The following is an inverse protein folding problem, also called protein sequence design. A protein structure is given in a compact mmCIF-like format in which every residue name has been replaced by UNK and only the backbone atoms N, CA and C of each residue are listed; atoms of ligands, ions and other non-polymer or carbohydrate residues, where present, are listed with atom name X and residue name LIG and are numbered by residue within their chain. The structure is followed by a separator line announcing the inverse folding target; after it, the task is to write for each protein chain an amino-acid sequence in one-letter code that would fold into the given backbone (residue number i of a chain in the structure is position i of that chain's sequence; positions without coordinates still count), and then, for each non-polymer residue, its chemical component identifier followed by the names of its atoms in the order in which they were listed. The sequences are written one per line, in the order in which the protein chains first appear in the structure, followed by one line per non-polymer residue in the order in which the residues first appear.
data_IF_122135055152
#
_entry.id   IF_122135055152
#
_cell.length_a   1.000
_cell.length_b   1.000
_cell.length_c   1.000
_cell.angle_alpha   90.00
_cell.angle_beta   90.00
_cell.angle_gamma   90.00
#
_symmetry.space_group_name_H-M   'P 1'
#
loop_
_entity.id
_entity.type
_entity.pdbx_description
1 polymer ?
#
# COMPACT_ATOMS: atom_id res chain seq x y z
N UNK A 1 26.50 24.31 26.32
CA UNK A 1 25.85 24.60 24.56
C UNK A 1 26.47 23.60 24.28
N UNK A 2 27.89 23.45 23.73
CA UNK A 2 28.47 22.19 22.90
C UNK A 2 28.04 20.52 23.45
N UNK A 3 28.04 20.46 24.31
CA UNK A 3 27.44 19.32 25.44
C UNK A 3 25.57 19.09 24.42
N UNK A 4 24.80 19.40 24.72
CA UNK A 4 23.37 19.29 24.49
C UNK A 4 23.55 19.19 23.00
N UNK A 5 23.76 20.29 22.33
CA UNK A 5 24.08 20.09 20.51
C UNK A 5 24.10 18.33 20.11
N UNK A 6 25.96 18.09 20.66
CA UNK A 6 25.92 16.42 20.82
C UNK A 6 25.23 15.39 21.34
N UNK A 7 24.44 15.71 22.08
CA UNK A 7 23.55 14.55 22.99
C UNK A 7 22.11 14.74 21.91
N UNK A 8 21.55 15.89 21.08
CA UNK A 8 20.68 15.87 20.07
C UNK A 8 21.16 15.29 19.40
N UNK A 9 22.23 15.42 18.49
CA UNK A 9 22.60 14.78 17.00
C UNK A 9 22.85 13.41 17.27
N UNK A 10 23.35 13.04 18.54
CA UNK A 10 23.20 11.48 18.86
C UNK A 10 22.08 10.89 19.10
N UNK A 11 21.19 11.60 19.72
CA UNK A 11 19.83 11.17 19.51
C UNK A 11 19.09 10.82 18.44
N UNK A 12 19.15 11.89 17.59
CA UNK A 12 18.36 11.90 15.92
C UNK A 12 19.35 10.76 14.98
N UNK A 13 20.83 10.67 15.27
CA UNK A 13 21.07 9.53 14.46
C UNK A 13 20.58 7.87 14.69
N UNK A 14 20.41 8.14 15.85
CA UNK A 14 20.27 6.81 16.90
C UNK A 14 18.78 6.18 16.39
N UNK A 15 18.23 7.75 16.44
CA UNK A 15 16.36 7.48 15.78
C UNK A 15 16.23 6.80 14.49
N UNK A 16 17.11 7.82 13.39
CA UNK A 16 16.97 7.41 12.03
C UNK A 16 17.78 6.16 11.53
N UNK A 17 18.35 5.74 12.68
CA UNK A 17 19.15 4.15 12.64
C UNK A 17 18.27 3.23 12.93
N UNK A 18 17.17 3.36 13.66
CA UNK A 18 15.96 2.60 14.04
C UNK A 18 15.16 3.06 13.19
N UNK A 19 14.58 3.24 12.68
CA UNK A 19 13.51 3.86 11.48
C UNK A 19 14.21 2.71 10.41
N UNK A 20 15.70 3.06 10.20
CA UNK A 20 16.29 2.16 8.89
C UNK A 20 16.05 0.72 9.52
N UNK A 21 16.54 0.37 10.02
CA UNK A 21 16.15 -1.06 10.19
C UNK A 21 15.12 -1.64 10.27
N UNK A 22 13.93 -0.98 10.60
CA UNK A 22 12.91 -1.59 10.97
C UNK A 22 12.01 -1.28 9.46
N UNK A 23 12.56 -0.13 8.86
CA UNK A 23 11.61 -0.38 7.48
C UNK A 23 12.48 -1.46 6.94
N UNK A 24 14.06 -2.01 6.69
CA UNK A 24 14.66 -3.03 6.64
C UNK A 24 13.78 -4.61 6.89
N UNK A 25 13.72 -4.48 7.87
CA UNK A 25 12.84 -5.88 8.64
C UNK A 25 11.42 -5.82 7.71
N UNK A 26 10.46 -4.63 7.52
CA UNK A 26 9.40 -5.18 6.63
C UNK A 26 9.17 -4.95 5.63
N UNK A 27 10.55 -5.18 4.73
CA UNK A 27 10.70 -5.31 3.29
C UNK A 27 11.11 -6.68 3.69
N UNK A 28 11.83 -7.42 4.39
CA UNK A 28 12.77 -8.66 4.39
C UNK A 28 11.13 -9.27 4.47
N UNK A 29 10.11 -9.19 5.58
CA UNK A 29 8.13 -9.53 5.87
C UNK A 29 8.22 -9.50 4.24
N UNK A 30 8.08 -9.16 4.15
CA UNK A 30 7.25 -8.76 2.34
C UNK A 30 7.63 -9.81 1.42
N UNK A 31 8.75 -9.61 0.86
CA UNK A 31 9.54 -10.56 0.35
C UNK A 31 8.83 -12.03 0.63
N UNK A 32 9.48 -11.98 1.81
CA UNK A 32 9.03 -13.59 2.12
C UNK A 32 7.42 -14.31 2.07
N UNK A 33 6.64 -13.14 2.72
CA UNK A 33 5.17 -12.86 2.28
C UNK A 33 4.94 -13.58 0.65
N UNK A 34 5.69 -12.67 -0.14
CA UNK A 34 5.38 -12.99 -1.80
C UNK A 34 5.59 -14.35 -2.29
N UNK A 35 6.64 -14.65 -1.58
CA UNK A 35 7.10 -16.17 -1.82
C UNK A 35 6.24 -17.08 -1.26
N UNK A 36 6.01 -17.10 0.23
CA UNK A 36 4.80 -17.79 -0.07
C UNK A 36 3.51 -18.30 -0.28
N UNK A 37 3.08 -17.12 -0.93
CA UNK A 37 1.53 -16.68 -1.95
C UNK A 37 2.16 -17.44 -3.00
N UNK A 38 3.38 -17.25 -3.51
CA UNK A 38 3.57 -18.28 -4.98
C UNK A 38 2.86 -19.24 -4.40
N UNK A 39 4.07 -19.80 -3.99
CA UNK A 39 3.59 -21.21 -3.43
C UNK A 39 2.36 -22.03 -3.11
N UNK A 40 1.66 -21.16 -1.85
CA UNK A 40 0.49 -21.45 -2.22
C UNK A 40 -0.56 -21.58 -3.05
N UNK A 41 0.12 -20.47 -3.99
CA UNK A 41 -1.16 -20.10 -5.24
C UNK A 41 -0.83 -21.46 -6.34
N UNK A 42 0.48 -22.11 -6.10
CA UNK A 42 0.87 -23.37 -7.28
C UNK A 42 0.47 -24.41 -6.54
N UNK A 43 0.25 -24.72 -5.41
CA UNK A 43 -0.53 -25.53 -4.54
C UNK A 43 -1.94 -25.66 -4.78
N UNK A 44 -2.81 -24.56 -4.46
CA UNK A 44 -4.11 -24.20 -4.97
C UNK A 44 -4.52 -24.89 -6.26
N UNK A 45 -3.75 -24.28 -7.50
CA UNK A 45 -4.01 -24.46 -8.39
C UNK A 45 -3.56 -26.10 -9.31
N UNK A 46 -2.72 -26.70 -8.21
CA UNK A 46 -2.50 -28.10 -8.19
C UNK A 46 -3.60 -28.86 -7.85
N UNK A 47 -4.23 -28.56 -6.69
CA UNK A 47 -5.25 -28.91 -5.88
C UNK A 47 -6.49 -28.76 -7.35
N UNK A 48 -6.86 -27.95 -7.69
CA UNK A 48 -7.59 -27.54 -8.41
C UNK A 48 -8.26 -28.66 -9.53
N UNK A 49 -6.94 -29.16 -10.16
CA UNK A 49 -6.95 -30.09 -10.69
C UNK A 49 -7.09 -31.39 -10.32
N UNK A 50 -6.10 -31.71 -9.56
CA UNK A 50 -6.80 -32.79 -8.79
C UNK A 50 -7.90 -32.62 -8.53
N UNK A 51 -8.97 -32.45 -7.98
CA UNK A 51 -10.13 -31.67 -7.33
C UNK A 51 -10.72 -32.21 -8.93
N UNK A 52 -10.83 -31.81 -10.04
CA UNK A 52 -11.68 -31.61 -11.25
C UNK A 52 -11.14 -33.09 -11.69
N UNK A 53 -10.10 -33.75 -11.03
CA UNK A 53 -10.03 -35.40 -11.95
C UNK A 53 -10.69 -36.42 -11.41
N UNK A 54 -10.77 -35.98 -10.08
CA UNK A 54 -11.21 -36.43 -9.01
C UNK A 54 -13.26 -36.47 -8.91
N UNK A 55 -13.27 -35.36 -9.18
CA UNK A 55 -14.73 -34.94 -9.13
C UNK A 55 -15.30 -35.84 -10.58
N UNK A 56 -14.20 -36.10 -11.37
CA UNK A 56 -14.76 -36.96 -12.85
C UNK A 56 -15.21 -37.95 -13.07
N UNK A 57 -13.89 -38.42 -12.11
CA UNK A 57 -14.08 -40.04 -11.72
C UNK A 57 -14.83 -40.57 -10.88
N UNK A 58 -15.21 -40.02 -9.86
CA UNK A 58 -16.63 -39.99 -8.86
C UNK A 58 -17.69 -40.00 -9.10
N UNK A 59 -18.03 -39.18 -10.26
CA UNK A 59 -18.92 -38.95 -10.94
C UNK A 59 -19.03 -40.32 -12.19
N UNK A 60 -17.98 -40.89 -12.40
CA UNK A 60 -17.91 -41.96 -13.50
C UNK A 60 -18.66 -43.33 -12.88
N UNK A 61 -17.95 -43.82 -11.74
CA UNK A 61 -18.12 -44.46 -10.25
C UNK A 61 -19.60 -44.76 -10.10
N UNK A 62 -19.95 -43.35 -9.67
CA UNK A 62 -21.49 -43.37 -9.27
C UNK A 62 -22.20 -44.05 -10.37
N UNK A 63 -21.93 -43.31 -11.57
CA UNK A 63 -22.85 -43.79 -12.29
C UNK A 63 -22.59 -45.22 -12.71
N UNK A 64 -21.32 -45.77 -13.25
CA UNK A 64 -21.25 -47.77 -12.53
C UNK A 64 -22.24 -48.35 -11.37
N UNK A 65 -21.64 -47.59 -10.30
CA UNK A 65 -22.60 -48.35 -8.99
C UNK A 65 -24.31 -48.49 -9.27
N UNK A 66 -24.52 -47.21 -9.94
CA UNK A 66 -25.67 -46.74 -10.36
C UNK A 66 -26.40 -48.10 -11.43
N UNK A 67 -25.83 -48.40 -12.45
CA UNK A 67 -25.93 -49.16 -13.44
C UNK A 67 -26.14 -50.95 -13.26
N UNK A 68 -24.83 -51.13 -12.09
CA UNK A 68 -24.78 -52.11 -11.69
C UNK A 68 -26.29 -52.30 -10.43
N UNK A 69 -26.29 -51.54 -9.77
CA UNK A 69 -27.69 -51.66 -8.23
C UNK A 69 -28.76 -52.41 -9.42
N UNK A 70 -29.24 -51.01 -10.49
CA UNK A 70 -29.98 -51.23 -11.14
C UNK A 70 -30.23 -52.52 -11.95
N UNK A 71 -29.24 -53.19 -12.49
CA UNK A 71 -29.35 -54.49 -12.53
C UNK A 71 -29.51 -55.86 -11.78
N UNK A 72 -28.64 -55.68 -10.64
CA UNK A 72 -28.91 -56.44 -9.73
C UNK A 72 -30.60 -56.62 -9.43
N UNK A 73 -31.12 -55.20 -9.15
CA UNK A 73 -32.44 -54.76 -8.16
C UNK A 73 -33.60 -55.54 -10.04
N UNK A 74 -33.37 -55.33 -10.94
CA UNK A 74 -34.45 -56.11 -11.88
C UNK A 74 -33.85 -57.76 -11.65
N UNK A 75 -32.47 -58.55 -11.87
CA UNK A 75 -32.30 -59.94 -11.47
C UNK A 75 -33.22 -60.09 -10.16
N UNK A 76 -32.87 -59.55 -9.23
CA UNK A 76 -34.18 -59.66 -7.74
C UNK A 76 -35.18 -59.80 -7.99
N UNK A 77 -36.11 -58.87 -9.30
CA UNK A 77 -37.55 -58.97 -9.86
C UNK A 77 -37.67 -59.73 -10.73
N UNK A 78 -36.76 -60.30 -11.50
CA UNK A 78 -37.08 -61.14 -12.06
C UNK A 78 -36.60 -62.45 -11.59
N UNK A 79 -36.37 -62.89 -10.72
CA UNK A 79 -36.18 -64.17 -9.78
C UNK A 79 -37.82 -64.32 -9.09
N UNK A 80 -38.36 -63.32 -8.88
CA UNK A 80 -39.58 -63.26 -8.11
C UNK A 80 -41.01 -62.97 -8.76
N UNK A 81 -40.78 -63.74 -10.26
CA UNK A 81 -41.66 -63.20 -11.44
C UNK A 81 -41.92 -62.04 -11.39
N UNK A 82 -41.40 -60.81 -11.19
CA UNK A 82 -41.70 -59.59 -11.36
C UNK A 82 -41.61 -59.29 -13.02
N UNK A 83 -42.13 -58.23 -13.40
CA UNK A 83 -41.75 -57.70 -14.85
C UNK A 83 -40.26 -56.66 -14.32
N UNK A 84 -39.66 -56.42 -15.41
CA UNK A 84 -38.51 -55.76 -15.56
C UNK A 84 -39.11 -54.03 -15.33
N UNK A 85 -38.31 -53.44 -15.00
CA UNK A 85 -38.56 -51.80 -14.49
C UNK A 85 -37.44 -51.31 -15.59
N UNK A 86 -37.37 -50.17 -16.30
CA UNK A 86 -37.00 -49.39 -16.79
C UNK A 86 -36.62 -48.14 -16.90
N UNK A 87 -35.14 -47.99 -16.09
CA UNK A 87 -34.82 -47.06 -15.27
C UNK A 87 -33.95 -45.87 -15.68
N UNK A 88 -34.21 -45.54 -16.89
CA UNK A 88 -33.98 -44.73 -18.28
C UNK A 88 -34.78 -43.55 -17.66
N UNK A 89 -36.08 -42.89 -17.64
CA UNK A 89 -36.84 -42.24 -17.00
C UNK A 89 -36.46 -41.83 -15.50
N UNK A 90 -36.24 -42.79 -14.43
CA UNK A 90 -35.63 -41.93 -13.48
C UNK A 90 -34.66 -41.74 -13.04
N UNK A 91 -34.39 -40.53 -13.42
CA UNK A 91 -32.81 -39.66 -12.98
C UNK A 91 -32.84 -39.51 -11.58
N UNK A 92 -32.97 -40.68 -11.04
CA UNK A 92 -32.62 -40.05 -9.23
C UNK A 92 -31.57 -40.10 -9.33
N UNK A 93 -31.49 -38.90 -8.92
CA UNK A 93 -30.29 -38.73 -7.90
C UNK A 93 -29.79 -39.30 -6.63
N UNK A 94 -28.74 -40.86 -6.82
CA UNK A 94 -28.89 -41.30 -5.89
C UNK A 94 -28.24 -40.26 -4.60
N UNK A 95 -28.36 -41.13 -3.22
CA UNK A 95 -28.54 -40.04 -2.39
C UNK A 95 -26.42 -39.93 -1.98
N UNK A 96 -25.73 -41.08 -2.86
CA UNK A 96 -24.85 -40.53 -2.65
C UNK A 96 -24.11 -39.95 -3.52
N UNK A 97 -24.40 -39.49 -5.04
CA UNK A 97 -23.78 -38.67 -5.47
C UNK A 97 -24.12 -37.14 -5.05
N UNK A 98 -25.07 -37.11 -4.39
CA UNK A 98 -25.39 -35.88 -3.80
C UNK A 98 -24.55 -35.86 -2.17
N UNK A 99 -23.93 -36.83 -1.33
CA UNK A 99 -23.47 -37.12 -0.04
C UNK A 99 -22.12 -36.57 -0.63
N UNK A 100 -21.50 -36.97 -1.30
CA UNK A 100 -20.05 -37.03 -2.27
C UNK A 100 -19.64 -35.97 -3.19
N UNK A 101 -20.73 -35.66 -4.24
CA UNK A 101 -20.50 -34.99 -5.22
C UNK A 101 -20.51 -33.83 -4.94
N UNK A 102 -21.46 -33.03 -4.13
CA UNK A 102 -21.81 -31.94 -3.60
C UNK A 102 -20.82 -31.00 -2.97
N UNK A 103 -20.65 -31.92 -1.77
CA UNK A 103 -19.41 -31.05 -0.85
C UNK A 103 -17.95 -31.03 -2.24
N UNK A 104 -17.66 -31.82 -2.67
CA UNK A 104 -16.44 -31.51 -3.30
C UNK A 104 -16.53 -30.85 -4.80
N UNK A 105 -17.55 -30.26 -5.05
CA UNK A 105 -17.90 -29.21 -6.08
C UNK A 105 -17.90 -28.02 -5.32
N UNK A 106 -18.24 -27.83 -4.08
CA UNK A 106 -18.20 -26.99 -3.08
C UNK A 106 -16.49 -26.51 -2.36
N UNK A 107 -15.70 -27.31 -2.32
CA UNK A 107 -14.29 -27.47 -2.01
C UNK A 107 -13.74 -26.56 -3.36
N UNK A 108 -13.68 -27.25 -4.27
CA UNK A 108 -13.30 -26.99 -5.92
C UNK A 108 -13.86 -25.29 -5.47
N UNK A 109 -14.72 -24.63 -5.64
CA UNK A 109 -15.18 -23.36 -5.61
C UNK A 109 -14.88 -22.71 -4.88
N UNK A 110 -14.13 -23.05 -3.78
CA UNK A 110 -13.55 -22.40 -2.50
C UNK A 110 -11.82 -22.41 -2.81
N UNK A 111 -11.60 -22.88 -3.58
CA UNK A 111 -10.19 -23.13 -4.24
C UNK A 111 -10.26 -21.85 -5.59
N UNK A 112 -10.74 -22.60 -6.08
CA UNK A 112 -10.86 -21.20 -7.36
C UNK A 112 -10.70 -19.59 -6.58
N UNK A 113 -11.72 -19.74 -5.75
CA UNK A 113 -12.16 -18.27 -5.02
C UNK A 113 -10.66 -18.18 -3.80
N UNK A 114 -9.99 -18.88 -3.84
CA UNK A 114 -8.53 -18.81 -2.63
C UNK A 114 -7.46 -18.26 -3.87
N UNK A 115 -7.88 -18.61 -5.49
CA UNK A 115 -6.86 -18.58 -5.88
C UNK A 115 -6.77 -17.05 -7.11
N UNK A 116 -8.02 -16.75 -6.68
CA UNK A 116 -8.36 -15.15 -7.40
C UNK A 116 -7.91 -14.16 -6.10
N UNK A 117 -8.19 -14.49 -4.80
CA UNK A 117 -7.27 -13.56 -4.04
C UNK A 117 -5.49 -13.69 -3.86
N UNK A 118 -5.48 -15.18 -4.09
CA UNK A 118 -3.96 -14.99 -3.85
C UNK A 118 -3.23 -14.26 -5.08
N UNK A 119 -4.24 -14.31 -5.92
CA UNK A 119 -3.29 -13.71 -7.53
C UNK A 119 -3.48 -12.05 -7.32
N UNK A 120 -4.49 -11.89 -7.17
CA UNK A 120 -4.69 -10.04 -6.42
C UNK A 120 -3.86 -9.78 -5.47
N UNK A 121 -3.54 -10.59 -4.37
CA UNK A 121 -2.39 -10.32 -3.42
C UNK A 121 -1.68 -10.29 -4.07
N UNK A 122 -0.79 -10.81 -5.27
CA UNK A 122 0.62 -11.11 -5.52
C UNK A 122 0.39 -9.79 -6.59
N UNK A 123 -0.43 -9.50 -7.08
CA UNK A 123 -0.60 -8.19 -7.34
C UNK A 123 -0.11 -6.87 -6.69
N UNK A 124 -0.89 -6.67 -5.50
CA UNK A 124 -0.96 -5.89 -4.77
C UNK A 124 0.64 -5.94 -4.64
N UNK A 125 1.38 -6.82 -4.30
CA UNK A 125 2.61 -6.89 -3.81
C UNK A 125 3.43 -6.40 -5.25
N UNK A 126 3.55 -6.76 -6.26
CA UNK A 126 4.31 -5.99 -7.14
C UNK A 126 4.03 -4.62 -7.80
N UNK A 127 2.94 -4.25 -7.62
CA UNK A 127 2.58 -2.91 -7.45
C UNK A 127 3.49 -1.86 -6.71
N UNK A 128 3.20 -2.30 -5.16
CA UNK A 128 4.09 -2.04 -4.27
C UNK A 128 5.47 -2.27 -4.23
N UNK A 129 5.81 -3.06 -4.81
CA UNK A 129 7.70 -2.91 -5.37
C UNK A 129 7.89 -1.67 -6.48
N UNK A 130 6.78 -1.49 -7.57
CA UNK A 130 6.94 -0.62 -8.85
C UNK A 130 6.57 0.69 -8.05
N UNK A 131 6.30 1.15 -7.09
CA UNK A 131 5.53 2.24 -6.55
C UNK A 131 7.00 2.49 -5.83
N UNK A 132 7.66 1.64 -5.18
CA UNK A 132 8.74 2.08 -4.35
C UNK A 132 10.01 2.49 -5.47
N UNK A 133 10.02 1.51 -5.97
CA UNK A 133 11.36 1.94 -7.45
C UNK A 133 10.96 3.73 -8.23
N UNK A 134 9.51 3.97 -8.20
CA UNK A 134 9.34 5.06 -8.76
C UNK A 134 9.52 6.42 -7.76
N UNK A 135 9.60 6.52 -6.63
CA UNK A 135 9.44 7.08 -5.10
C UNK A 135 11.26 7.00 -5.65
N UNK A 136 11.88 6.33 -5.63
CA UNK A 136 12.91 6.44 -5.02
C UNK A 136 13.79 7.53 -6.40
N UNK A 137 13.49 7.00 -7.86
CA UNK A 137 13.23 7.69 -8.78
C UNK A 137 13.34 9.17 -8.70
N UNK A 138 12.44 9.60 -8.34
CA UNK A 138 11.80 10.92 -8.14
C UNK A 138 12.82 11.51 -6.68
N UNK A 139 12.96 10.86 -5.94
CA UNK A 139 13.51 10.85 -4.33
C UNK A 139 15.03 11.60 -5.06
N UNK A 140 15.99 10.65 -5.97
CA UNK A 140 17.27 10.59 -6.33
C UNK A 140 17.29 12.30 -7.42
N UNK A 141 15.91 12.19 -8.31
CA UNK A 141 16.33 13.14 -9.38
C UNK A 141 15.87 14.80 -8.48
N UNK A 142 15.08 14.76 -7.73
CA UNK A 142 15.34 15.55 -6.81
C UNK A 142 16.15 16.33 -5.90
N UNK A 143 17.06 15.39 -5.73
CA UNK A 143 18.45 15.61 -5.24
C UNK A 143 19.17 16.45 -6.11
N UNK A 144 19.57 15.61 -7.15
CA UNK A 144 20.53 16.06 -8.40
C UNK A 144 19.90 17.57 -8.52
N UNK A 145 18.42 17.48 -8.81
CA UNK A 145 18.01 19.15 -9.00
C UNK A 145 18.39 20.04 -7.75
N UNK A 146 18.65 19.47 -6.54
CA UNK A 146 19.24 20.41 -5.62
C UNK A 146 20.36 20.72 -5.17
N UNK A 147 21.16 19.48 -5.66
CA UNK A 147 22.80 19.75 -5.74
C UNK A 147 23.30 20.54 -7.15
N UNK A 148 22.17 20.45 -8.43
CA UNK A 148 22.77 21.64 -9.19
C UNK A 148 21.74 23.21 -9.18
N UNK A 149 21.58 23.21 -8.11
CA UNK A 149 21.03 24.64 -7.40
C UNK A 149 21.90 25.18 -6.77
N UNK A 150 23.01 24.82 -6.00
CA UNK A 150 23.66 25.27 -4.99
C UNK A 150 24.90 25.78 -5.47
N UNK A 151 25.19 25.09 -6.91
CA UNK A 151 26.79 25.36 -7.72
C UNK A 151 26.44 26.57 -8.14
N UNK A 152 25.20 26.83 -9.12
CA UNK A 152 25.22 27.75 -9.82
C UNK A 152 24.91 28.87 -8.72
N UNK A 153 24.25 29.22 -7.76
CA UNK A 153 24.13 30.10 -6.47
C UNK A 153 25.92 30.33 -6.09
N UNK A 154 26.58 29.35 -6.22
CA UNK A 154 28.25 29.69 -5.38
C UNK A 154 28.47 30.13 -6.49
N UNK A 155 28.88 30.28 -7.86
CA UNK A 155 28.83 30.80 -8.82
C UNK A 155 28.47 32.40 -9.05
N UNK A 156 26.86 32.24 -8.65
CA UNK A 156 26.47 34.06 -8.67
C UNK A 156 27.12 34.83 -7.93
N UNK A 157 27.09 34.41 -6.94
CA UNK A 157 28.07 35.17 -5.35
C UNK A 157 29.62 35.54 -5.72
N UNK A 158 30.25 33.87 -6.56
CA UNK A 158 31.37 34.71 -6.95
C UNK A 158 31.77 35.83 -7.72
N UNK A 159 30.42 35.76 -8.57
CA UNK A 159 30.60 36.97 -9.66
C UNK A 159 30.11 38.43 -9.02
N UNK A 160 29.42 38.33 -8.04
CA UNK A 160 28.46 39.60 -7.80
C UNK A 160 30.30 39.82 -6.64
N UNK A 161 30.92 39.08 -5.97
CA UNK A 161 31.75 40.32 -5.30
C UNK A 161 33.24 40.30 -5.97
N UNK A 162 33.58 39.65 -7.83
CA UNK A 162 34.32 40.39 -8.86
C UNK A 162 34.21 41.36 -8.86
N UNK A 163 32.96 41.73 -9.04
CA UNK A 163 32.68 43.46 -9.99
C UNK A 163 32.96 44.96 -8.81
N UNK A 164 33.23 44.41 -8.07
CA UNK A 164 33.49 45.72 -7.13
C UNK A 164 34.94 46.35 -6.62
N UNK A 165 35.91 46.67 -7.64
CA UNK A 165 36.70 47.29 -7.38
C UNK A 165 37.64 47.78 -8.53
N UNK A 166 36.64 49.09 -9.23
CA UNK A 166 37.45 49.80 -10.13
C UNK A 166 37.56 51.50 -9.33
N UNK A 167 38.37 51.76 -8.72
CA UNK A 167 38.45 52.94 -8.05
C UNK A 167 38.22 54.12 -9.63
N UNK A 168 37.12 54.49 -9.30
CA UNK A 168 36.13 56.24 -10.00
C UNK A 168 37.13 57.74 -9.27
N UNK A 169 38.16 57.66 -9.84
CA UNK A 169 39.00 59.08 -9.78
C UNK A 169 37.77 59.87 -9.57
N UNK A 170 37.52 60.34 -8.61
CA UNK A 170 36.59 62.03 -8.31
C UNK A 170 37.88 63.09 -8.04
N UNK A 171 37.55 63.83 -9.02
CA UNK A 171 38.29 65.65 -8.23
C UNK A 171 37.86 66.37 -6.94
N UNK A 172 38.75 66.49 -6.51
CA UNK A 172 38.13 67.27 -5.07
C UNK A 172 37.44 68.87 -5.54
N UNK A 173 36.30 69.20 -6.08
CA UNK A 173 35.51 69.95 -6.10
C UNK A 173 35.26 70.58 -4.55
N UNK A 174 35.67 71.59 -4.29
CA UNK A 174 35.94 72.21 -3.02
C UNK A 174 34.34 72.64 -2.70
N UNK A 175 34.10 71.79 -1.89
CA UNK A 175 32.53 72.18 -0.79
C UNK A 175 32.36 72.77 0.23
N UNK A 176 32.19 74.52 0.44
CA UNK A 176 32.43 74.61 1.41
C UNK A 176 31.00 74.88 2.35
N UNK A 177 31.44 74.04 3.77
CA UNK A 177 30.92 73.93 4.99
C UNK A 177 29.83 74.88 5.48
N UNK A 178 28.58 74.44 5.20
CA UNK A 178 27.71 75.22 5.63
C UNK A 178 26.70 74.71 6.74
N UNK A 179 27.30 75.09 7.80
CA UNK A 179 26.58 74.73 8.91
C UNK A 179 25.04 75.34 9.18
N UNK A 180 23.85 74.86 9.05
CA UNK A 180 22.46 74.70 9.08
C UNK A 180 21.71 73.75 8.70
N UNK A 181 21.38 72.70 9.40
CA UNK A 181 20.52 72.28 8.21
C UNK A 181 19.37 71.22 9.07
N UNK A 182 19.94 71.34 10.83
CA UNK A 182 19.32 70.26 11.80
C UNK A 182 18.15 70.94 12.41
N UNK A 183 17.21 70.65 11.65
CA UNK A 183 15.84 71.32 11.93
C UNK A 183 14.39 71.26 10.93
N UNK A 184 13.98 70.21 10.67
CA UNK A 184 12.78 70.94 10.06
C UNK A 184 11.96 68.86 9.90
N UNK A 185 11.21 68.84 10.84
CA UNK A 185 10.25 67.29 10.90
C UNK A 185 10.65 66.22 11.61
N UNK A 186 10.13 65.94 12.86
CA UNK A 186 8.51 66.05 13.34
C UNK A 186 8.21 64.59 13.69
N UNK A 187 8.25 64.31 14.70
CA UNK A 187 7.84 62.99 15.44
C UNK A 187 6.23 62.31 14.19
N UNK A 188 6.46 61.57 14.89
CA UNK A 188 5.14 60.58 15.13
C UNK A 188 5.27 59.06 15.34
N UNK A 189 4.79 58.90 16.63
CA UNK A 189 4.98 58.01 17.49
C UNK A 189 4.10 56.66 17.55
N UNK A 190 4.50 55.59 17.57
CA UNK A 190 4.10 54.17 17.95
C UNK A 190 2.35 54.21 18.89
N UNK A 191 1.33 53.96 17.73
CA UNK A 191 -0.19 53.56 18.47
C UNK A 191 -0.19 52.41 18.37
N UNK A 192 -0.48 51.22 19.42
CA UNK A 192 -0.95 50.65 20.05
C UNK A 192 -1.83 50.59 20.67
N UNK A 193 -3.03 50.02 20.60
CA UNK A 193 -4.00 50.12 21.06
C UNK A 193 -4.92 48.88 20.85
N UNK A 194 -5.32 48.00 21.46
CA UNK A 194 -6.28 46.98 22.88
C UNK A 194 -7.29 47.32 22.27
N UNK A 195 -7.71 45.91 22.72
CA UNK A 195 -9.37 45.64 22.37
C UNK A 195 -9.88 44.35 23.39
N UNK A 196 -9.39 44.46 24.52
CA UNK A 196 -10.43 43.43 25.42
C UNK A 196 -12.12 43.22 25.06
N UNK A 197 -12.38 42.19 25.03
CA UNK A 197 -13.57 41.71 25.98
C UNK A 197 -13.81 40.31 26.20
N UNK A 198 -13.73 39.62 26.77
CA UNK A 198 -14.86 39.41 27.87
C UNK A 198 -15.75 38.34 27.46
N UNK A 199 -15.28 37.45 28.17
CA UNK A 199 -16.88 36.17 28.12
C UNK A 199 -18.46 36.48 28.85
N UNK A 200 -19.22 35.99 28.61
CA UNK A 200 -20.01 35.09 29.93
C UNK A 200 -20.50 33.99 29.60
N UNK A 201 -20.29 33.33 30.89
CA UNK A 201 -21.44 32.26 31.32
C UNK A 201 -22.40 32.06 30.81
N UNK A 202 -23.14 31.00 31.20
CA UNK A 202 -24.41 30.19 32.09
C UNK A 202 -25.44 29.59 30.99
N UNK A 203 -25.80 28.34 30.85
CA UNK A 203 -26.82 27.67 31.72
C UNK A 203 -27.19 26.51 30.95
N UNK A 204 -27.00 25.54 31.16
CA UNK A 204 -27.75 24.25 32.65
C UNK A 204 -28.77 24.21 31.59
N UNK A 205 -29.45 22.65 31.91
CA UNK A 205 -30.38 22.05 31.82
C UNK A 205 -31.61 22.36 30.64
N UNK A 206 -32.36 21.26 29.81
CA UNK A 206 -33.49 20.09 30.89
C UNK A 206 -33.24 18.74 29.39
N UNK A 207 -34.19 17.59 30.13
CA UNK A 207 -34.29 16.60 29.55
C UNK A 207 -35.33 16.12 28.62
N UNK A 208 -35.20 15.25 27.73
CA UNK A 208 -36.78 14.58 27.25
C UNK A 208 -35.79 13.35 26.74
#
# INVERSE_FOLDING_TARGET
MKEQVKSTAKSIVEEEKAKGRAALYRVSELIEIKKRLLDIRENVRGAIKTSDKDIAKTALLAKGFREAGQTAANAFRTFADKPEVDYSQKEQKHPITKAVLVPMRAVKKMLVTMELHLDASIDKLDNLAMNVKLDKEKHMENMKKQEQTEPERAEAERVEAEVVYSPMVAEPQEYQYNADAFEARGVDEVKQEAGHKEAPKVREDIAR
#
